data_IF_006380403144
#
_entry.id   IF_006380403144
#
_cell.length_a   1.000
_cell.length_b   1.000
_cell.length_c   1.000
_cell.angle_alpha   90.00
_cell.angle_beta   90.00
_cell.angle_gamma   90.00
#
_symmetry.space_group_name_H-M   'P 1'
#
loop_
_entity.id
_entity.type
_entity.pdbx_description
1 polymer ?
#
# COMPACT_ATOMS: atom_id res chain seq x y z
N UNK A 1 6.86 -14.22 -4.33
CA UNK A 1 6.05 -15.10 -3.75
C UNK A 1 4.29 -14.43 -4.31
N UNK A 2 4.25 -13.10 -3.84
CA UNK A 2 3.02 -12.10 -3.94
C UNK A 2 3.04 -12.17 -5.58
N UNK A 3 4.22 -11.82 -6.28
CA UNK A 3 4.27 -11.68 -8.00
C UNK A 3 3.76 -12.19 -8.40
N UNK A 4 4.12 -13.98 -8.32
CA UNK A 4 4.14 -15.03 -9.29
C UNK A 4 1.73 -15.36 -9.17
N UNK A 5 1.24 -14.56 -8.41
CA UNK A 5 0.09 -14.62 -8.58
C UNK A 5 -1.01 -13.67 -8.65
N UNK A 6 -0.36 -12.80 -9.57
CA UNK A 6 -0.73 -10.85 -9.57
C UNK A 6 -2.37 -11.23 -8.75
N UNK A 7 -2.07 -10.62 -7.60
CA UNK A 7 -2.76 -10.00 -6.87
C UNK A 7 -3.66 -9.00 -7.46
N UNK A 8 -4.84 -8.76 -7.30
CA UNK A 8 -5.78 -7.93 -7.52
C UNK A 8 -5.82 -7.05 -6.46
N UNK A 9 -5.11 -6.51 -5.30
CA UNK A 9 -4.97 -5.46 -4.48
C UNK A 9 -3.61 -5.89 -3.29
N UNK A 10 -2.94 -5.13 -3.22
CA UNK A 10 -1.77 -5.28 -2.23
C UNK A 10 -1.92 -4.52 -1.29
N UNK A 11 -1.84 -4.88 0.18
CA UNK A 11 -1.57 -4.59 1.32
C UNK A 11 -0.22 -4.67 1.86
N UNK A 12 0.08 -3.61 2.28
CA UNK A 12 1.92 -3.39 2.34
C UNK A 12 2.37 -2.93 3.59
N UNK A 13 3.09 -3.24 4.92
CA UNK A 13 3.95 -2.43 5.71
C UNK A 13 4.67 -0.95 5.05
N UNK A 14 5.14 -0.02 5.84
CA UNK A 14 6.06 0.72 5.80
C UNK A 14 6.76 0.48 6.37
N UNK A 15 7.19 -0.17 7.63
CA UNK A 15 7.66 -0.45 8.54
C UNK A 15 8.50 -1.45 8.40
N UNK A 16 9.52 -2.56 7.47
CA UNK A 16 9.74 -3.58 6.86
C UNK A 16 11.43 -3.80 7.19
N UNK A 17 12.19 -4.30 7.49
CA UNK A 17 13.32 -5.00 7.50
C UNK A 17 14.23 -4.84 6.04
N UNK A 18 15.27 -4.34 5.74
CA UNK A 18 15.76 -4.13 4.31
C UNK A 18 15.59 -3.32 3.54
N UNK A 19 14.06 -3.60 3.04
CA UNK A 19 13.40 -2.31 2.11
C UNK A 19 11.94 -2.15 2.75
N UNK A 20 11.82 -0.89 3.32
CA UNK A 20 10.57 -0.48 3.22
C UNK A 20 9.68 -0.40 2.36
N UNK A 21 8.47 -0.26 3.26
CA UNK A 21 7.04 -0.09 1.97
C UNK A 21 7.19 0.87 1.07
N UNK A 22 7.29 1.83 1.73
CA UNK A 22 7.96 3.16 0.40
C UNK A 22 8.22 2.86 -0.66
N UNK A 23 9.52 2.57 -0.94
CA UNK A 23 10.65 1.65 -1.37
C UNK A 23 9.80 0.86 -2.38
N UNK A 24 9.24 -0.65 -1.77
CA UNK A 24 8.27 -1.72 -1.93
C UNK A 24 7.31 -0.79 -3.12
N UNK A 25 6.81 -0.25 -2.83
CA UNK A 25 5.20 0.08 -3.46
C UNK A 25 5.81 0.97 -4.79
N UNK A 26 6.68 1.74 -4.49
CA UNK A 26 7.79 2.64 -5.50
C UNK A 26 7.85 1.76 -7.01
N UNK A 27 8.58 0.28 -6.64
CA UNK A 27 8.95 -0.74 -7.36
C UNK A 27 8.03 -1.35 -8.00
N UNK A 28 7.15 -1.69 -7.15
CA UNK A 28 6.04 -2.85 -8.04
C UNK A 28 5.19 -1.34 -8.73
N UNK A 29 5.27 -0.50 -8.76
CA UNK A 29 4.07 0.87 -9.57
C UNK A 29 5.08 0.98 -10.85
N UNK A 30 6.31 0.98 -10.80
CA UNK A 30 7.44 0.87 -11.44
C UNK A 30 7.35 -0.54 -12.53
N UNK A 31 6.46 -1.29 -12.28
CA UNK A 31 6.80 -2.74 -12.85
C UNK A 31 5.23 -2.97 -14.31
N UNK A 32 5.27 -2.01 -15.28
CA UNK A 32 4.32 -2.47 -16.15
C UNK A 32 2.90 -3.56 -15.54
N UNK A 33 3.59 -5.11 -15.43
CA UNK A 33 2.39 -5.57 -14.92
C UNK A 33 1.51 -5.26 -13.69
N UNK A 34 2.55 -4.28 -12.88
CA UNK A 34 1.49 -4.46 -11.68
C UNK A 34 1.43 -2.72 -11.57
N UNK A 35 1.77 -2.04 -12.37
CA UNK A 35 1.18 -0.55 -12.42
C UNK A 35 -0.01 -0.24 -11.81
N UNK A 36 -1.26 -1.11 -12.71
CA UNK A 36 -2.44 -0.40 -11.74
C UNK A 36 -3.33 -1.04 -10.78
N UNK A 37 -2.47 -2.22 -10.30
CA UNK A 37 -2.69 -3.15 -8.88
C UNK A 37 -3.10 -1.81 -7.78
N UNK A 38 -3.98 -1.58 -7.38
CA UNK A 38 -3.93 -1.27 -6.40
C UNK A 38 -3.16 -1.11 -5.16
N UNK A 39 -2.24 -0.46 -4.48
CA UNK A 39 -1.74 -0.64 -3.30
C UNK A 39 -2.41 0.33 -2.10
N UNK A 40 -2.64 -0.38 -0.42
CA UNK A 40 -2.80 0.02 0.68
C UNK A 40 -1.69 0.08 1.66
N UNK A 41 -1.57 1.06 1.74
CA UNK A 41 0.00 0.98 2.77
C UNK A 41 -1.00 1.46 4.26
N UNK A 42 -0.32 0.11 5.37
CA UNK A 42 -0.81 0.18 6.51
C UNK A 42 -0.05 -0.06 7.26
N UNK A 43 0.08 1.02 8.06
CA UNK A 43 1.73 1.49 8.87
C UNK A 43 1.36 1.56 10.07
N UNK A 44 2.24 1.74 11.31
CA UNK A 44 2.55 2.97 12.14
C UNK A 44 3.39 4.03 12.02
N UNK A 45 3.48 4.11 10.72
CA UNK A 45 4.02 5.78 10.52
C UNK A 45 2.83 6.19 10.29
N UNK A 46 2.56 7.49 11.19
CA UNK A 46 1.54 8.60 11.47
C UNK A 46 1.79 10.07 11.08
N UNK A 47 3.19 10.57 10.87
CA UNK A 47 3.28 11.58 10.37
C UNK A 47 2.68 12.42 9.13
N UNK A 48 1.94 13.39 8.57
CA UNK A 48 1.40 14.04 7.87
C UNK A 48 2.23 13.73 6.52
N UNK A 49 3.54 13.86 6.63
CA UNK A 49 4.72 13.73 5.73
C UNK A 49 4.76 12.45 5.08
N UNK A 50 4.65 11.29 5.78
CA UNK A 50 5.03 9.72 5.82
C UNK A 50 3.47 9.87 4.96
N UNK A 51 2.19 10.04 4.90
CA UNK A 51 1.32 9.86 4.40
C UNK A 51 1.12 10.25 2.76
N UNK A 52 2.29 11.65 2.55
CA UNK A 52 1.77 12.64 1.52
C UNK A 52 3.22 11.65 0.37
N UNK A 53 3.90 11.20 1.44
CA UNK A 53 5.24 10.78 0.81
C UNK A 53 4.83 8.82 0.10
N UNK A 54 3.62 8.18 1.14
CA UNK A 54 3.25 7.33 0.59
C UNK A 54 2.54 7.26 -0.57
N UNK A 55 1.49 8.05 -0.88
CA UNK A 55 0.49 8.36 -1.70
C UNK A 55 1.54 8.68 -3.44
N UNK A 56 2.69 10.06 -2.98
CA UNK A 56 3.42 10.19 -3.75
C UNK A 56 4.71 9.18 -4.64
N UNK A 57 4.58 7.82 -3.46
CA UNK A 57 5.37 6.95 -4.24
C UNK A 57 4.15 5.95 -4.84
N UNK A 58 2.68 6.12 -4.94
CA UNK A 58 1.75 5.26 -5.99
C UNK A 58 1.12 4.87 -5.10
N UNK A 59 0.86 5.06 -3.67
CA UNK A 59 -0.25 4.23 -2.36
C UNK A 59 -1.71 5.22 -3.14
N UNK A 60 -2.44 4.18 -3.22
CA UNK A 60 -3.48 4.71 -3.54
C UNK A 60 -4.66 5.00 -1.90
N UNK A 61 -4.32 3.87 -1.25
CA UNK A 61 -4.82 4.31 0.32
C UNK A 61 -3.18 4.34 1.13
N UNK A 62 -3.84 5.15 2.12
CA UNK A 62 -2.62 5.21 3.55
C UNK A 62 -3.32 4.96 4.47
N UNK A 63 -3.52 3.63 5.64
CA UNK A 63 -3.93 4.02 6.24
C UNK A 63 -2.84 3.41 7.96
N UNK A 64 -2.77 4.48 9.15
CA UNK A 64 -2.43 4.46 10.25
C UNK A 64 -2.71 3.52 11.37
N UNK A 65 -1.98 2.91 12.15
CA UNK A 65 -2.21 1.95 12.61
C UNK A 65 -2.15 2.60 14.32
N UNK A 66 -3.22 2.52 14.95
CA UNK A 66 -4.24 1.29 15.36
C UNK A 66 -5.41 1.78 13.85
N UNK A 67 -5.81 0.75 13.28
CA UNK A 67 -7.16 0.92 12.72
C UNK A 67 -7.83 0.10 13.16
N UNK A 68 -9.60 0.11 12.78
CA UNK A 68 -10.47 -0.81 12.80
C UNK A 68 -10.67 -1.82 11.28
N UNK A 69 -11.50 -2.93 11.60
CA UNK A 69 -10.98 -4.22 10.62
C UNK A 69 -12.20 -3.18 9.43
N UNK A 70 -13.12 -2.05 9.68
CA UNK A 70 -14.19 -1.53 9.14
C UNK A 70 -13.77 -0.25 7.85
N UNK A 71 -12.57 -0.08 8.22
CA UNK A 71 -11.95 1.17 7.94
C UNK A 71 -10.60 0.52 6.48
N UNK A 72 -9.89 -1.03 7.09
CA UNK A 72 -9.17 -1.75 5.95
C UNK A 72 -10.56 -2.18 5.00
N UNK A 73 -11.69 -2.47 5.19
CA UNK A 73 -12.99 -3.74 4.47
C UNK A 73 -13.32 -2.21 3.31
N UNK A 74 -13.67 -0.81 3.72
CA UNK A 74 -13.83 0.31 3.10
C UNK A 74 -12.70 0.42 2.47
N UNK A 75 -11.63 0.69 2.58
CA UNK A 75 -10.68 0.61 1.62
C UNK A 75 -10.54 -0.54 0.13
N UNK A 76 -10.60 -1.52 0.90
CA UNK A 76 -10.67 -2.74 0.02
C UNK A 76 -11.62 -2.67 -0.94
N UNK A 77 -13.29 -2.53 -0.42
CA UNK A 77 -14.10 -2.54 -1.38
C UNK A 77 -14.62 -1.10 -2.46
N UNK A 78 -13.56 -0.21 -1.80
CA UNK A 78 -13.36 1.01 -2.45
C UNK A 78 -12.53 0.89 -3.94
N UNK A 79 -11.73 0.05 -4.08
CA UNK A 79 -10.53 0.02 -4.61
C UNK A 79 -10.88 -1.68 -5.55
N UNK A 80 -11.34 -2.19 -5.17
CA UNK A 80 -12.36 -3.59 -6.07
C UNK A 80 -13.45 -3.20 -6.47
N UNK A 81 -14.25 -2.47 -6.73
CA UNK A 81 -15.50 -2.12 -7.32
C UNK A 81 -15.24 -1.80 -8.86
#
# INVERSE_FOLDING_TARGET
MAMAEKPELIILDVVMPKMNGFQACRKIKSMPEFENIPIILLTSKNQKSDEFWGKKQGADVYLTKPFNTDEVLEAVTQLLS
#
